data_IF_814293091555
#
_entry.id   IF_814293091555
#
_cell.length_a   1.000
_cell.length_b   1.000
_cell.length_c   1.000
_cell.angle_alpha   90.00
_cell.angle_beta   90.00
_cell.angle_gamma   90.00
#
_symmetry.space_group_name_H-M   'P 1'
#
loop_
_entity.id
_entity.type
_entity.pdbx_description
1 polymer ?
#
# COMPACT_ATOMS: atom_id res chain seq x y z
N UNK A 1 -25.67 -8.57 25.64
CA UNK A 1 -26.80 -7.49 27.26
C UNK A 1 -26.41 -5.92 26.58
N UNK A 2 -27.35 -5.17 27.27
CA UNK A 2 -27.86 -4.18 26.43
C UNK A 2 -27.70 -3.30 25.09
N UNK A 3 -28.57 -3.15 24.55
CA UNK A 3 -29.98 -2.45 24.82
C UNK A 3 -30.92 -3.23 24.17
N UNK A 4 -32.33 -3.40 25.33
CA UNK A 4 -33.49 -3.73 24.49
C UNK A 4 -34.35 -2.00 24.64
N UNK A 5 -35.13 -2.20 23.70
CA UNK A 5 -36.93 -1.57 23.64
C UNK A 5 -36.65 -0.37 23.27
N UNK A 6 -36.78 0.16 21.94
CA UNK A 6 -38.07 1.49 21.77
C UNK A 6 -38.77 0.98 20.66
N UNK A 7 -40.14 0.21 21.27
CA UNK A 7 -41.42 -0.14 20.28
C UNK A 7 -41.93 0.91 19.94
N UNK A 8 -41.96 1.95 18.97
CA UNK A 8 -42.21 3.26 18.52
C UNK A 8 -43.37 2.45 17.69
N UNK A 9 -44.39 2.22 17.95
CA UNK A 9 -46.21 2.05 17.45
C UNK A 9 -46.34 3.37 16.64
N UNK A 10 -46.24 3.31 15.48
CA UNK A 10 -46.94 4.12 14.74
C UNK A 10 -48.39 4.37 14.55
N UNK A 11 -49.60 5.19 15.38
CA UNK A 11 -50.50 5.56 15.15
C UNK A 11 -50.39 6.91 14.16
N UNK A 12 -50.79 6.11 13.10
CA UNK A 12 -50.66 7.63 11.85
C UNK A 12 -51.95 8.25 12.14
N UNK A 13 -51.61 9.71 13.03
CA UNK A 13 -52.79 10.98 12.65
C UNK A 13 -52.65 11.19 11.10
N UNK A 14 -54.22 10.78 10.91
CA UNK A 14 -54.80 10.99 9.42
C UNK A 14 -54.89 12.25 9.55
N UNK A 15 -53.68 13.19 8.67
CA UNK A 15 -53.87 14.61 8.12
C UNK A 15 -54.93 14.34 6.82
N UNK A 16 -56.20 15.05 6.87
CA UNK A 16 -57.38 14.91 5.74
C UNK A 16 -56.67 15.25 4.56
N UNK A 17 -56.73 14.31 3.39
CA UNK A 17 -56.14 14.35 2.11
C UNK A 17 -56.61 15.50 0.95
N UNK A 18 -56.07 16.57 0.77
CA UNK A 18 -56.38 17.41 -0.13
C UNK A 18 -55.63 17.20 -1.19
N UNK A 19 -55.94 16.72 -2.77
CA UNK A 19 -56.12 16.02 -3.41
C UNK A 19 -54.92 16.78 -4.37
N UNK A 20 -53.44 16.15 -4.50
CA UNK A 20 -52.72 16.75 -5.26
C UNK A 20 -51.20 16.79 -5.18
N UNK A 21 -50.86 15.37 -4.44
CA UNK A 21 -49.78 14.50 -3.98
C UNK A 21 -49.32 13.83 -4.84
N UNK A 22 -48.09 14.28 -5.95
CA UNK A 22 -47.46 14.03 -7.20
C UNK A 22 -47.23 12.74 -6.80
N UNK A 23 -47.13 11.43 -7.41
CA UNK A 23 -46.76 9.82 -7.52
C UNK A 23 -45.22 9.85 -6.96
N UNK A 24 -44.14 10.80 -7.29
CA UNK A 24 -43.12 11.40 -7.44
C UNK A 24 -42.54 10.68 -6.19
N UNK A 25 -43.06 11.48 -5.27
CA UNK A 25 -42.38 11.88 -4.18
C UNK A 25 -42.42 10.41 -3.31
N UNK A 26 -43.56 9.72 -3.33
CA UNK A 26 -43.48 8.67 -2.54
C UNK A 26 -42.53 7.60 -2.69
N UNK A 27 -42.39 7.63 -4.67
CA UNK A 27 -41.26 6.68 -4.99
C UNK A 27 -40.00 6.89 -4.62
N UNK A 28 -39.41 8.15 -4.14
CA UNK A 28 -38.50 8.58 -3.75
C UNK A 28 -38.29 8.45 -2.27
N UNK A 29 -38.98 8.14 -1.44
CA UNK A 29 -38.68 7.78 -0.05
C UNK A 29 -38.19 6.50 0.05
N UNK A 30 -39.20 5.55 -0.41
CA UNK A 30 -38.46 4.22 -0.10
C UNK A 30 -37.18 4.04 -1.02
N UNK A 31 -36.59 4.19 -1.88
CA UNK A 31 -35.28 3.60 -2.43
C UNK A 31 -33.87 4.73 -1.21
N UNK A 32 -34.49 5.71 -0.67
CA UNK A 32 -33.48 6.40 -0.06
C UNK A 32 -33.19 5.17 1.44
N UNK A 33 -34.62 4.39 1.97
CA UNK A 33 -34.42 3.73 3.35
C UNK A 33 -33.97 2.18 2.68
N UNK A 34 -33.59 1.98 1.58
CA UNK A 34 -33.24 1.01 1.38
C UNK A 34 -31.80 0.99 0.63
N UNK A 35 -31.07 1.85 0.18
CA UNK A 35 -29.75 2.16 0.13
C UNK A 35 -28.65 2.07 1.41
N UNK A 36 -29.25 3.12 2.23
CA UNK A 36 -28.95 3.03 3.84
C UNK A 36 -28.58 1.48 4.81
N UNK A 37 -29.57 0.74 4.71
CA UNK A 37 -29.29 -0.61 5.11
C UNK A 37 -28.28 -1.61 4.21
N UNK A 38 -28.55 -1.75 3.10
CA UNK A 38 -27.06 -2.37 2.46
C UNK A 38 -25.75 -1.75 2.64
N UNK A 39 -25.41 -0.60 3.15
CA UNK A 39 -24.19 0.26 3.38
C UNK A 39 -23.43 0.11 4.88
N UNK A 40 -24.30 -0.51 5.81
CA UNK A 40 -24.48 -1.11 7.15
C UNK A 40 -24.09 -2.79 7.09
N UNK A 41 -24.59 -3.56 6.47
CA UNK A 41 -24.33 -4.69 6.41
C UNK A 41 -23.33 -5.19 5.56
N UNK A 42 -22.07 -4.03 4.88
CA UNK A 42 -20.80 -5.02 4.33
C UNK A 42 -20.14 -4.00 4.97
N UNK A 43 -19.85 -3.51 6.38
CA UNK A 43 -19.04 -2.69 6.91
C UNK A 43 -18.82 -4.55 8.34
N UNK A 44 -19.63 -5.08 8.03
CA UNK A 44 -19.43 -5.84 9.45
C UNK A 44 -18.82 -7.31 9.32
N UNK A 45 -18.48 -7.74 8.15
CA UNK A 45 -17.54 -8.84 7.23
C UNK A 45 -16.64 -8.49 7.60
N UNK A 46 -16.14 -7.23 7.72
CA UNK A 46 -14.27 -7.35 7.19
C UNK A 46 -13.54 -7.61 8.87
N UNK A 47 -14.27 -7.37 9.80
CA UNK A 47 -13.71 -7.85 11.20
C UNK A 47 -13.19 -8.98 12.09
N UNK A 48 -13.70 -9.95 11.19
CA UNK A 48 -13.57 -11.69 11.60
C UNK A 48 -12.63 -12.30 11.19
N UNK A 49 -11.76 -11.88 10.56
CA UNK A 49 -10.83 -13.33 9.78
C UNK A 49 -9.42 -13.46 10.49
N UNK A 50 -8.75 -12.37 11.38
CA UNK A 50 -7.42 -13.49 11.77
C UNK A 50 -7.62 -13.56 13.12
N UNK A 51 -6.82 -14.79 13.29
CA UNK A 51 -6.50 -15.71 14.59
C UNK A 51 -6.34 -17.04 14.08
N UNK A 52 -5.56 -17.81 14.49
CA UNK A 52 -5.02 -18.58 15.24
C UNK A 52 -3.67 -19.28 15.05
N UNK A 53 -3.00 -19.10 16.77
CA UNK A 53 -2.39 -19.74 17.80
C UNK A 53 -1.46 -21.20 16.97
N UNK A 54 -0.09 -21.37 17.73
CA UNK A 54 0.11 -22.28 18.08
C UNK A 54 1.58 -23.26 17.95
N UNK A 55 2.48 -23.73 18.24
CA UNK A 55 2.74 -24.92 18.78
C UNK A 55 4.78 -25.01 18.77
N UNK A 56 5.22 -25.99 19.93
CA UNK A 56 6.51 -26.33 20.23
C UNK A 56 7.25 -26.87 19.26
N UNK A 57 8.43 -27.72 19.69
CA UNK A 57 9.30 -27.66 20.63
C UNK A 57 11.00 -28.24 20.40
N UNK A 58 11.78 -28.07 21.18
CA UNK A 58 13.14 -28.37 21.67
C UNK A 58 14.01 -29.49 20.60
N UNK A 59 15.12 -29.54 20.62
CA UNK A 59 16.86 -30.47 21.04
C UNK A 59 17.66 -30.69 20.60
N UNK A 60 18.88 -30.24 21.96
CA UNK A 60 20.38 -30.60 21.90
C UNK A 60 21.35 -30.86 20.96
N UNK A 61 22.35 -30.08 21.66
CA UNK A 61 23.97 -30.91 21.85
C UNK A 61 25.32 -31.19 20.48
N UNK A 62 25.83 -31.08 20.22
CA UNK A 62 26.88 -30.83 21.13
C UNK A 62 28.69 -31.09 20.32
N UNK A 63 29.65 -30.34 21.46
CA UNK A 63 31.53 -30.18 21.18
C UNK A 63 32.24 -30.85 19.88
N UNK A 64 33.22 -29.53 19.98
CA UNK A 64 35.01 -29.48 20.05
C UNK A 64 35.52 -30.39 18.91
N UNK A 65 36.53 -30.28 18.60
CA UNK A 65 38.33 -29.76 19.18
C UNK A 65 38.77 -29.43 18.00
N UNK A 66 39.86 -28.36 18.15
CA UNK A 66 41.40 -27.99 17.41
C UNK A 66 42.67 -28.55 17.89
N UNK A 67 43.53 -28.59 16.72
CA UNK A 67 44.99 -29.40 17.02
C UNK A 67 45.60 -29.10 15.95
N UNK A 68 47.35 -28.68 16.72
CA UNK A 68 48.47 -28.09 16.04
C UNK A 68 49.43 -27.95 15.49
N UNK A 69 49.87 -26.72 14.87
CA UNK A 69 51.18 -26.46 14.66
C UNK A 69 52.24 -27.25 13.96
N UNK A 70 53.39 -26.67 13.38
CA UNK A 70 54.47 -26.85 12.58
C UNK A 70 54.93 -26.11 11.58
N UNK A 71 56.19 -25.44 12.17
CA UNK A 71 57.57 -24.54 12.07
C UNK A 71 58.83 -25.10 11.56
N UNK A 72 59.22 -25.11 10.60
CA UNK A 72 60.55 -25.66 9.99
C UNK A 72 61.89 -24.56 9.62
N UNK A 73 63.08 -24.27 9.81
CA UNK A 73 64.12 -23.48 10.03
C UNK A 73 65.34 -23.88 8.70
N UNK A 74 65.25 -22.83 8.36
CA UNK A 74 66.51 -22.06 6.86
C UNK A 74 68.05 -21.97 7.16
N UNK A 75 68.87 -22.30 5.65
CA UNK A 75 69.66 -22.36 6.03
C UNK A 75 70.11 -21.61 4.33
N UNK A 76 70.34 -20.24 4.49
CA UNK A 76 70.93 -19.32 3.23
C UNK A 76 72.41 -20.16 2.59
N UNK A 77 73.10 -19.78 1.47
CA UNK A 77 73.75 -19.52 0.64
C UNK A 77 73.61 -19.66 -0.94
N UNK A 78 73.74 -18.76 -1.58
CA UNK A 78 73.61 -18.83 -3.33
C UNK A 78 74.61 -19.36 -4.05
N UNK A 79 74.50 -19.99 -4.56
CA UNK A 79 75.51 -20.52 -5.39
C UNK A 79 75.57 -20.35 -6.88
N UNK A 80 75.95 -19.37 -7.63
CA UNK A 80 75.95 -19.51 -9.43
C UNK A 80 76.99 -19.88 -10.40
N UNK A 81 76.55 -21.41 -10.71
CA UNK A 81 77.29 -22.02 -11.71
C UNK A 81 76.73 -22.45 -13.05
N UNK A 82 77.80 -22.48 -14.29
CA UNK A 82 76.94 -22.76 -15.50
C UNK A 82 76.90 -24.40 -15.58
N UNK A 83 75.70 -24.54 -16.48
CA UNK A 83 74.96 -26.29 -15.81
C UNK A 83 76.05 -26.77 -17.07
N UNK A 84 75.85 -27.96 -17.55
CA UNK A 84 76.38 -28.51 -18.87
C UNK A 84 75.29 -28.44 -19.94
N UNK A 85 73.96 -27.94 -19.65
CA UNK A 85 72.80 -27.44 -20.83
C UNK A 85 73.08 -26.04 -20.99
N UNK A 86 74.40 -25.44 -20.40
CA UNK A 86 74.31 -23.79 -21.30
C UNK A 86 74.00 -22.58 -21.08
N UNK A 87 72.62 -23.18 -20.04
CA UNK A 87 72.01 -22.32 -18.98
C UNK A 87 72.70 -21.89 -17.64
N UNK A 88 72.42 -20.75 -16.89
CA UNK A 88 73.18 -19.76 -15.56
C UNK A 88 72.02 -21.19 -14.46
N UNK A 89 72.96 -21.98 -13.75
CA UNK A 89 72.12 -22.48 -12.45
C UNK A 89 72.41 -21.14 -11.34
N UNK A 90 71.47 -21.20 -10.94
CA UNK A 90 71.28 -20.14 -9.95
C UNK A 90 70.16 -20.96 -8.71
N UNK A 91 70.63 -20.74 -7.40
CA UNK A 91 70.04 -21.44 -6.35
C UNK A 91 69.42 -19.87 -5.58
N UNK A 92 68.22 -20.93 -4.88
CA UNK A 92 67.58 -19.76 -4.10
C UNK A 92 68.28 -20.07 -2.59
N UNK A 93 67.81 -18.94 -1.88
CA UNK A 93 68.27 -18.90 -0.20
C UNK A 93 67.79 -20.48 0.66
N UNK A 94 66.57 -20.75 -0.05
CA UNK A 94 66.79 -22.45 0.47
C UNK A 94 67.39 -23.36 -0.27
N UNK A 95 68.40 -23.10 -0.89
CA UNK A 95 69.38 -24.56 -2.18
C UNK A 95 68.40 -25.12 -3.41
N UNK A 96 66.97 -24.29 -3.71
CA UNK A 96 66.51 -24.84 -4.78
C UNK A 96 67.09 -23.93 -5.86
N UNK A 97 67.31 -24.71 -7.09
CA UNK A 97 67.27 -24.18 -8.88
C UNK A 97 65.74 -23.61 -8.84
N UNK A 98 65.81 -22.57 -9.59
CA UNK A 98 64.84 -22.43 -10.50
C UNK A 98 63.77 -23.65 -11.26
N UNK A 99 62.67 -23.86 -10.95
CA UNK A 99 62.43 -25.45 -12.01
C UNK A 99 62.24 -24.87 -13.43
N UNK A 100 62.45 -25.40 -14.44
CA UNK A 100 61.90 -25.84 -15.98
C UNK A 100 61.59 -27.14 -16.18
N UNK A 101 60.36 -26.86 -16.82
CA UNK A 101 59.48 -28.33 -17.01
C UNK A 101 59.07 -28.37 -18.16
N UNK A 102 59.16 -29.33 -19.14
CA UNK A 102 58.39 -29.57 -20.39
C UNK A 102 57.07 -30.18 -20.27
N UNK A 103 56.01 -29.96 -20.54
CA UNK A 103 54.73 -30.53 -19.84
C UNK A 103 53.90 -31.34 -21.18
N UNK A 104 54.05 -32.39 -20.96
CA UNK A 104 53.91 -33.44 -22.12
C UNK A 104 52.40 -34.02 -21.70
N UNK A 105 51.08 -34.03 -23.29
CA UNK A 105 50.07 -34.75 -22.70
C UNK A 105 50.30 -36.21 -23.75
N UNK A 106 49.42 -37.26 -22.89
CA UNK A 106 49.54 -38.54 -23.36
C UNK A 106 48.50 -38.49 -24.60
N UNK A 107 48.72 -38.51 -26.07
CA UNK A 107 47.83 -38.56 -26.73
C UNK A 107 47.37 -39.88 -27.68
N UNK A 108 46.42 -40.01 -28.44
CA UNK A 108 46.36 -41.24 -28.91
C UNK A 108 45.37 -41.18 -29.96
N UNK A 109 46.07 -41.02 -30.84
CA UNK A 109 45.82 -40.83 -32.39
C UNK A 109 45.33 -42.26 -32.64
N UNK A 110 44.69 -42.37 -33.94
CA UNK A 110 44.42 -43.56 -34.69
C UNK A 110 45.25 -45.01 -34.61
N UNK A 111 46.74 -43.80 -34.87
CA UNK A 111 47.30 -44.97 -35.41
C UNK A 111 48.97 -45.33 -34.29
N UNK A 112 48.87 -44.68 -33.32
CA UNK A 112 49.60 -44.52 -32.42
C UNK A 112 49.50 -43.86 -31.44
N UNK A 113 49.75 -44.08 -29.78
CA UNK A 113 50.03 -43.68 -28.55
C UNK A 113 51.23 -42.99 -28.70
N UNK A 114 51.21 -40.91 -28.19
CA UNK A 114 52.41 -41.06 -28.23
C UNK A 114 52.55 -40.04 -27.23
N UNK A 115 53.13 -39.37 -26.21
CA UNK A 115 54.17 -38.23 -25.41
C UNK A 115 54.14 -37.06 -26.07
N UNK A 116 52.98 -36.61 -26.38
CA UNK A 116 53.77 -34.62 -27.40
C UNK A 116 53.85 -33.73 -26.11
N UNK A 117 54.77 -33.01 -26.38
CA UNK A 117 54.89 -31.17 -26.11
C UNK A 117 54.01 -30.70 -26.18
N UNK A 118 53.26 -30.25 -24.93
CA UNK A 118 51.69 -28.88 -24.89
C UNK A 118 52.20 -28.07 -24.66
N UNK A 119 53.79 -27.54 -24.00
CA UNK A 119 54.32 -26.63 -23.14
C UNK A 119 55.04 -26.55 -22.88
N UNK A 120 55.60 -25.61 -22.31
CA UNK A 120 57.21 -25.33 -21.13
C UNK A 120 56.23 -24.45 -20.15
N UNK A 121 57.06 -24.58 -18.70
CA UNK A 121 57.25 -24.21 -17.37
C UNK A 121 58.32 -23.30 -17.23
N UNK A 122 59.26 -22.33 -17.43
CA UNK A 122 59.98 -21.52 -17.05
C UNK A 122 59.99 -20.35 -16.05
N UNK A 123 59.22 -20.44 -14.71
CA UNK A 123 59.02 -19.21 -13.77
C UNK A 123 57.37 -18.88 -14.44
N UNK A 124 56.92 -18.46 -15.41
CA UNK A 124 55.63 -18.56 -16.63
C UNK A 124 55.26 -19.92 -17.19
N UNK A 125 53.45 -20.15 -17.19
CA UNK A 125 53.09 -21.02 -17.60
C UNK A 125 52.70 -20.64 -19.36
N UNK A 126 53.70 -21.32 -20.14
CA UNK A 126 53.28 -21.32 -21.58
C UNK A 126 52.72 -22.18 -22.30
N UNK A 127 51.25 -22.73 -22.37
CA UNK A 127 50.89 -23.86 -23.09
C UNK A 127 50.30 -23.38 -24.30
N UNK A 128 50.62 -23.81 -25.50
CA UNK A 128 49.78 -24.10 -26.30
C UNK A 128 49.23 -25.06 -26.61
N UNK A 129 47.60 -24.34 -26.34
CA UNK A 129 46.26 -25.11 -26.53
C UNK A 129 45.96 -25.76 -27.55
N UNK A 130 46.33 -24.98 -29.09
CA UNK A 130 46.23 -25.76 -30.45
C UNK A 130 46.74 -27.52 -30.38
N UNK A 131 47.90 -27.59 -29.93
CA UNK A 131 48.60 -29.14 -29.24
C UNK A 131 48.15 -29.89 -28.80
N UNK A 132 46.91 -29.30 -27.97
CA UNK A 132 46.00 -30.68 -26.85
C UNK A 132 45.02 -31.29 -27.64
N UNK A 133 44.89 -32.32 -26.98
CA UNK A 133 43.82 -33.32 -27.30
C UNK A 133 43.11 -33.85 -26.34
N UNK A 134 41.52 -33.47 -26.55
CA UNK A 134 40.78 -34.19 -25.23
C UNK A 134 40.16 -35.09 -26.04
N UNK A 135 39.19 -36.32 -25.46
CA UNK A 135 38.16 -37.36 -25.50
C UNK A 135 37.30 -37.19 -26.61
N UNK A 136 36.83 -35.77 -27.04
CA UNK A 136 36.25 -36.00 -28.58
C UNK A 136 37.08 -34.80 -29.81
N UNK A 137 38.65 -35.18 -29.34
CA UNK A 137 39.09 -33.84 -30.61
C UNK A 137 38.89 -32.54 -30.20
N UNK A 138 38.46 -32.21 -29.07
CA UNK A 138 38.34 -30.45 -28.56
C UNK A 138 39.69 -30.01 -28.29
N UNK A 139 39.82 -28.94 -28.30
CA UNK A 139 41.18 -28.34 -28.05
C UNK A 139 41.18 -27.61 -26.18
N UNK A 140 39.65 -27.37 -26.27
CA UNK A 140 39.55 -26.97 -25.27
C UNK A 140 39.13 -27.95 -23.72
N UNK A 141 40.03 -27.74 -22.73
CA UNK A 141 39.67 -28.60 -21.78
C UNK A 141 38.63 -28.53 -21.04
N UNK A 142 38.04 -29.86 -19.97
CA UNK A 142 36.65 -29.78 -19.68
C UNK A 142 36.73 -28.80 -18.20
N UNK A 143 36.10 -28.44 -17.91
CA UNK A 143 35.52 -27.46 -16.81
C UNK A 143 35.58 -28.61 -15.60
N UNK A 144 36.45 -28.26 -14.54
CA UNK A 144 36.40 -29.15 -13.67
C UNK A 144 35.93 -28.42 -12.38
N UNK A 145 34.38 -28.33 -12.21
CA UNK A 145 33.61 -27.65 -11.45
C UNK A 145 32.78 -28.41 -10.96
N UNK A 146 32.75 -28.44 -9.33
CA UNK A 146 31.36 -28.90 -9.03
C UNK A 146 30.26 -28.59 -9.27
N UNK A 147 30.16 -27.26 -8.96
CA UNK A 147 28.59 -26.45 -9.26
C UNK A 147 29.07 -25.41 -10.13
N UNK A 148 27.91 -25.17 -10.80
CA UNK A 148 27.65 -24.47 -12.03
C UNK A 148 27.64 -22.95 -11.76
N UNK A 149 27.81 -21.93 -11.57
CA UNK A 149 27.60 -20.46 -11.34
C UNK A 149 26.27 -19.82 -11.03
N UNK A 150 25.68 -19.13 -10.01
CA UNK A 150 23.88 -19.25 -10.23
C UNK A 150 23.92 -18.25 -10.75
N UNK A 151 22.81 -18.27 -11.23
CA UNK A 151 21.91 -17.00 -12.01
C UNK A 151 21.73 -16.08 -11.17
N UNK A 152 21.61 -14.42 -11.12
CA UNK A 152 20.75 -13.44 -10.92
C UNK A 152 19.91 -13.74 -10.18
N UNK A 153 19.68 -13.24 -8.71
CA UNK A 153 18.74 -13.13 -7.75
C UNK A 153 18.45 -14.95 -7.38
N UNK A 154 20.00 -15.51 -7.27
CA UNK A 154 20.17 -16.97 -6.21
C UNK A 154 20.96 -16.84 -5.32
N UNK A 155 20.80 -17.37 -4.61
CA UNK A 155 22.43 -17.35 -3.15
C UNK A 155 22.89 -18.88 -3.45
N UNK A 156 24.21 -19.05 -3.56
CA UNK A 156 24.97 -19.92 -3.68
C UNK A 156 24.64 -20.70 -1.79
N UNK A 157 24.18 -21.87 -1.64
CA UNK A 157 23.98 -22.22 -0.64
C UNK A 157 25.21 -23.77 -0.34
N UNK A 158 26.41 -23.72 0.00
CA UNK A 158 27.41 -24.56 0.47
C UNK A 158 26.79 -26.07 0.89
N UNK A 159 26.94 -26.91 0.42
CA UNK A 159 26.85 -28.12 0.34
C UNK A 159 27.87 -28.40 1.80
N UNK A 160 27.01 -29.16 2.94
CA UNK A 160 27.93 -29.30 3.60
C UNK A 160 28.44 -30.61 3.77
N UNK A 161 30.20 -30.69 4.39
CA UNK A 161 31.44 -31.33 4.08
C UNK A 161 32.13 -31.23 2.80
N UNK A 162 31.26 -30.65 2.20
CA UNK A 162 32.29 -30.22 0.85
C UNK A 162 32.30 -29.01 0.12
N UNK A 163 33.28 -28.04 0.55
CA UNK A 163 33.90 -26.75 0.30
C UNK A 163 33.21 -26.15 -1.19
N UNK A 164 33.93 -26.80 -2.10
CA UNK A 164 33.79 -26.20 -3.51
C UNK A 164 32.34 -26.62 -4.29
N UNK A 165 31.74 -27.01 -3.34
CA UNK A 165 30.05 -27.58 -4.10
C UNK A 165 28.82 -26.68 -3.17
N UNK A 166 27.93 -25.96 -4.26
CA UNK A 166 26.98 -25.53 -3.92
C UNK A 166 25.80 -25.72 -4.62
N UNK A 167 24.53 -25.37 -3.62
CA UNK A 167 23.52 -25.41 -4.64
C UNK A 167 22.60 -23.78 -4.75
N UNK A 168 22.15 -23.44 -6.20
CA UNK A 168 21.47 -22.00 -6.24
C UNK A 168 20.32 -22.01 -5.35
N UNK A 169 19.37 -21.54 -4.41
CA UNK A 169 18.38 -21.30 -3.94
C UNK A 169 18.26 -19.69 -4.35
N UNK A 170 16.77 -19.59 -5.34
CA UNK A 170 16.15 -18.30 -5.23
C UNK A 170 16.00 -17.36 -4.14
N UNK A 171 16.12 -16.42 -4.31
CA UNK A 171 15.92 -14.86 -2.86
C UNK A 171 14.25 -15.16 -2.69
N UNK A 172 13.64 -15.77 -2.25
CA UNK A 172 11.83 -15.51 -1.93
C UNK A 172 11.35 -14.40 -1.55
N UNK A 173 9.96 -13.91 -2.28
CA UNK A 173 8.87 -12.80 -1.56
C UNK A 173 10.06 -11.33 -1.60
N UNK A 174 10.19 -10.99 -0.77
CA UNK A 174 10.59 -9.24 -0.85
C UNK A 174 11.76 -9.22 -0.45
N UNK A 175 12.81 -10.38 -0.65
CA UNK A 175 14.53 -10.69 -0.35
C UNK A 175 15.20 -10.11 -1.62
N UNK A 176 16.14 -9.87 -1.84
CA UNK A 176 16.90 -9.77 -2.89
C UNK A 176 18.42 -10.31 -2.54
N UNK A 177 19.16 -10.49 -3.35
CA UNK A 177 20.11 -10.70 -3.47
C UNK A 177 21.46 -9.86 -3.06
N UNK A 178 22.09 -9.97 -2.04
CA UNK A 178 23.09 -8.34 -1.94
C UNK A 178 24.29 -9.32 -2.00
N UNK A 179 24.58 -10.41 -1.86
CA UNK A 179 26.05 -11.08 -2.16
C UNK A 179 25.83 -12.32 -2.85
N UNK A 180 26.78 -13.21 -3.27
CA UNK A 180 26.37 -14.65 -3.95
C UNK A 180 26.30 -15.09 -2.82
N UNK A 181 26.18 -15.05 -1.22
CA UNK A 181 25.67 -16.27 -0.38
C UNK A 181 24.59 -15.80 0.42
N UNK A 182 24.00 -14.51 0.46
CA UNK A 182 23.05 -13.72 1.83
C UNK A 182 22.22 -13.36 0.67
N UNK A 183 20.96 -13.27 1.16
CA UNK A 183 19.26 -12.96 0.22
C UNK A 183 19.15 -11.88 1.67
N UNK A 184 18.81 -10.28 1.73
CA UNK A 184 17.83 -9.47 2.30
C UNK A 184 16.75 -8.84 2.38
N UNK A 185 16.19 -8.54 2.92
CA UNK A 185 14.92 -8.07 3.02
C UNK A 185 15.08 -6.48 2.78
N UNK A 186 14.01 -6.20 1.57
CA UNK A 186 14.01 -4.80 0.93
C UNK A 186 13.45 -4.46 2.51
N UNK A 187 14.01 -2.80 2.29
CA UNK A 187 13.02 -1.97 3.04
C UNK A 187 11.40 -2.24 2.70
N UNK A 188 10.65 -1.12 3.25
CA UNK A 188 9.27 -1.40 3.74
C UNK A 188 8.50 -0.67 2.32
N UNK A 189 9.26 0.80 1.77
CA UNK A 189 8.89 1.25 0.83
C UNK A 189 9.72 0.66 -0.42
N UNK A 190 10.35 -0.22 -0.83
CA UNK A 190 10.29 -1.00 -1.72
C UNK A 190 10.47 -2.67 -2.03
N UNK A 191 10.14 -2.87 -2.97
CA UNK A 191 10.25 -4.46 -4.13
C UNK A 191 11.64 -4.71 -4.27
N UNK A 192 11.94 -5.78 -4.74
CA UNK A 192 12.74 -6.34 -5.46
C UNK A 192 12.27 -6.27 -6.71
N UNK A 193 13.39 -6.33 -7.90
CA UNK A 193 13.62 -6.37 -8.91
C UNK A 193 13.10 -7.26 -9.60
N UNK A 194 12.63 -7.46 -10.73
CA UNK A 194 12.25 -8.87 -11.48
C UNK A 194 14.06 -9.72 -11.77
N UNK A 195 14.80 -9.06 -11.77
CA UNK A 195 16.30 -9.99 -11.17
C UNK A 195 16.76 -10.07 -10.08
N UNK A 196 15.96 -9.65 -8.60
CA UNK A 196 16.13 -9.80 -7.61
C UNK A 196 17.37 -9.49 -7.37
N UNK A 197 17.85 -8.81 -7.94
CA UNK A 197 19.50 -8.00 -7.67
C UNK A 197 19.47 -6.53 -6.55
N UNK A 198 18.68 -6.07 -6.86
CA UNK A 198 18.27 -4.77 -6.17
C UNK A 198 17.02 -4.29 -6.29
N UNK A 199 16.62 -3.18 -5.18
CA UNK A 199 15.15 -3.17 -4.91
C UNK A 199 14.72 -1.83 -4.99
N UNK A 200 14.11 -1.43 -5.93
CA UNK A 200 13.30 -0.55 -6.55
C UNK A 200 11.91 -0.30 -5.97
N UNK A 201 12.13 1.32 -6.00
CA UNK A 201 10.52 1.74 -5.29
C UNK A 201 9.11 1.44 -5.94
N UNK A 202 8.13 0.93 -4.61
CA UNK A 202 7.02 0.50 -4.88
C UNK A 202 6.03 1.93 -6.02
N UNK A 203 5.25 1.22 -6.80
CA UNK A 203 4.60 2.37 -7.29
C UNK A 203 3.81 2.77 -6.83
N UNK A 204 3.14 3.65 -6.65
CA UNK A 204 2.11 4.47 -6.12
C UNK A 204 0.89 3.94 -7.26
N UNK A 205 -0.25 3.54 -6.57
CA UNK A 205 -1.48 3.80 -7.72
C UNK A 205 -2.22 4.85 -7.15
N UNK A 206 -2.69 5.56 -7.35
CA UNK A 206 -3.43 6.83 -8.18
C UNK A 206 -5.07 6.41 -8.44
N UNK A 207 -5.84 7.08 -7.87
CA UNK A 207 -7.50 6.50 -8.24
C UNK A 207 -7.29 7.28 -9.80
N UNK A 208 -7.30 6.62 -10.61
CA UNK A 208 -7.63 7.08 -11.92
C UNK A 208 -8.61 7.88 -12.22
N UNK A 209 -9.27 8.42 -13.06
CA UNK A 209 -10.19 9.00 -13.06
C UNK A 209 -10.93 8.23 -14.16
N UNK A 210 -10.40 7.36 -14.95
CA UNK A 210 -11.18 6.63 -16.06
C UNK A 210 -11.33 5.09 -15.29
N UNK A 211 -11.18 4.91 -14.21
CA UNK A 211 -11.30 3.60 -13.62
C UNK A 211 -13.08 3.46 -13.60
N UNK A 212 -13.33 2.24 -13.61
CA UNK A 212 -14.53 2.11 -13.54
C UNK A 212 -15.99 2.72 -12.40
N UNK A 213 -14.32 2.04 -11.22
CA UNK A 213 -15.09 2.67 -9.50
C UNK A 213 -15.24 4.22 -9.58
N UNK A 214 -14.71 4.78 -10.06
CA UNK A 214 -14.25 6.42 -10.54
C UNK A 214 -15.48 7.13 -10.99
N UNK A 215 -16.21 6.72 -12.21
CA UNK A 215 -16.74 7.15 -12.98
C UNK A 215 -18.43 6.94 -12.78
N UNK A 216 -18.44 5.85 -11.92
CA UNK A 216 -20.26 5.90 -11.35
C UNK A 216 -20.82 6.84 -10.43
N UNK A 217 -19.79 6.87 -9.12
CA UNK A 217 -19.93 8.17 -8.27
C UNK A 217 -19.70 9.66 -8.75
N UNK A 218 -19.01 9.45 -9.55
CA UNK A 218 -18.81 11.30 -10.41
C UNK A 218 -20.29 11.18 -11.00
N UNK A 219 -20.64 10.03 -11.88
CA UNK A 219 -21.72 10.56 -12.95
C UNK A 219 -22.88 10.17 -12.11
N UNK A 220 -22.71 9.65 -10.89
CA UNK A 220 -23.96 10.64 -9.97
C UNK A 220 -24.43 11.21 -9.08
N UNK A 221 -22.66 12.12 -8.82
CA UNK A 221 -22.58 13.17 -8.09
C UNK A 221 -23.06 14.49 -9.23
N UNK A 222 -22.87 14.57 -10.51
CA UNK A 222 -22.68 15.15 -11.81
C UNK A 222 -24.27 15.49 -11.64
N UNK A 223 -25.01 14.39 -11.67
CA UNK A 223 -26.79 14.42 -12.12
C UNK A 223 -27.53 14.97 -10.81
N UNK A 224 -26.89 14.48 -9.50
CA UNK A 224 -27.06 15.25 -8.18
C UNK A 224 -27.02 16.78 -8.28
N UNK A 225 -26.17 17.20 -8.48
CA UNK A 225 -25.61 18.46 -9.00
C UNK A 225 -26.46 19.43 -9.61
N UNK A 226 -26.66 18.87 -10.88
CA UNK A 226 -27.75 19.64 -11.95
C UNK A 226 -29.44 19.79 -11.13
N UNK A 227 -29.30 18.24 -10.62
CA UNK A 227 -31.11 18.33 -10.06
C UNK A 227 -31.26 19.24 -8.95
N UNK A 228 -30.01 19.38 -7.93
CA UNK A 228 -30.05 20.22 -7.15
C UNK A 228 -30.17 21.91 -7.72
N UNK A 229 -29.46 21.89 -8.42
CA UNK A 229 -29.67 23.47 -8.88
C UNK A 229 -30.69 23.38 -9.60
N UNK A 230 -31.28 22.99 -10.26
CA UNK A 230 -32.54 22.52 -11.16
C UNK A 230 -33.29 23.33 -9.52
N UNK A 231 -33.72 22.67 -8.53
CA UNK A 231 -34.61 22.27 -7.36
C UNK A 231 -34.28 24.09 -6.71
N UNK A 232 -32.93 24.61 -6.54
CA UNK A 232 -32.97 25.82 -6.08
C UNK A 232 -33.32 26.92 -7.19
N UNK A 233 -33.08 26.48 -8.18
CA UNK A 233 -33.66 27.90 -9.36
C UNK A 233 -35.25 27.64 -9.05
N UNK A 234 -35.54 26.67 -9.33
CA UNK A 234 -37.31 26.60 -9.20
C UNK A 234 -37.61 27.31 -7.73
N UNK A 235 -36.71 27.02 -6.99
CA UNK A 235 -37.17 27.74 -5.40
C UNK A 235 -37.08 28.50 -5.03
N UNK A 236 -36.31 29.41 -5.51
CA UNK A 236 -36.35 31.44 -6.26
C UNK A 236 -37.08 31.66 -7.13
N UNK A 237 -37.96 30.83 -8.46
CA UNK A 237 -38.86 31.39 -8.98
C UNK A 237 -40.28 31.53 -8.10
N UNK A 238 -40.22 30.23 -7.66
CA UNK A 238 -41.71 30.47 -7.18
C UNK A 238 -41.47 30.60 -5.68
N UNK A 239 -40.87 31.69 -5.36
CA UNK A 239 -40.61 31.49 -3.98
C UNK A 239 -41.54 32.22 -3.14
N UNK A 240 -43.26 33.06 -4.12
CA UNK A 240 -43.55 33.45 -3.36
C UNK A 240 -45.21 32.42 -3.33
N UNK A 241 -44.80 30.86 -3.36
CA UNK A 241 -45.96 29.94 -3.45
C UNK A 241 -45.78 29.75 -2.12
N UNK A 242 -47.29 29.67 -1.39
CA UNK A 242 -48.11 29.40 0.06
C UNK A 242 -47.04 28.10 0.23
N UNK A 243 -46.83 27.09 0.02
CA UNK A 243 -46.08 25.92 0.03
C UNK A 243 -44.87 26.27 0.52
N UNK A 244 -43.63 26.65 -0.27
CA UNK A 244 -42.38 26.97 -0.09
C UNK A 244 -42.45 28.17 1.16
N UNK A 245 -43.55 29.27 1.54
CA UNK A 245 -43.54 29.95 3.26
C UNK A 245 -43.64 29.41 4.01
N UNK A 246 -44.77 28.31 3.70
CA UNK A 246 -44.82 27.83 4.67
C UNK A 246 -43.69 26.59 5.36
N UNK A 247 -43.22 26.44 4.37
CA UNK A 247 -41.66 25.33 4.90
C UNK A 247 -40.68 26.08 5.32
N UNK A 248 -40.66 27.07 5.26
CA UNK A 248 -39.65 28.39 6.17
C UNK A 248 -38.57 28.19 4.78
N UNK A 249 -38.45 29.47 4.60
CA UNK A 249 -37.77 29.85 2.86
C UNK A 249 -36.39 29.41 2.86
N UNK A 250 -35.70 30.50 4.30
CA UNK A 250 -34.33 30.13 4.78
C UNK A 250 -33.98 29.14 4.92
N UNK A 251 -34.38 28.03 5.77
CA UNK A 251 -34.05 26.93 6.08
C UNK A 251 -34.09 25.77 4.87
N UNK A 252 -34.89 25.83 3.56
CA UNK A 252 -35.11 25.15 2.60
C UNK A 252 -33.62 25.47 1.81
N UNK A 253 -33.42 26.92 1.80
CA UNK A 253 -31.89 27.09 1.10
C UNK A 253 -30.87 26.86 1.59
N UNK A 254 -30.99 27.08 3.40
CA UNK A 254 -29.46 25.83 3.99
C UNK A 254 -29.68 24.46 3.91
N UNK A 255 -30.90 23.82 4.05
CA UNK A 255 -30.56 22.28 3.29
C UNK A 255 -30.08 22.17 2.04
N UNK A 256 -30.48 22.45 0.87
CA UNK A 256 -30.36 22.83 -0.59
C UNK A 256 -28.68 22.79 -0.63
N UNK A 257 -28.35 23.95 0.09
CA UNK A 257 -27.23 24.24 0.62
C UNK A 257 -25.95 23.14 0.70
N UNK A 258 -26.24 22.35 1.96
CA UNK A 258 -25.52 21.24 2.44
C UNK A 258 -25.85 19.72 1.55
N UNK A 259 -26.79 19.90 0.96
CA UNK A 259 -27.00 18.54 -0.10
C UNK A 259 -26.02 19.15 -1.46
N UNK A 260 -26.23 20.39 -1.71
CA UNK A 260 -24.82 20.46 -3.18
C UNK A 260 -23.25 20.46 -2.66
N UNK A 261 -23.23 21.00 -1.44
CA UNK A 261 -22.29 20.76 -0.85
C UNK A 261 -21.74 18.97 -0.51
N UNK A 262 -22.60 18.05 -0.27
CA UNK A 262 -22.43 16.80 0.02
C UNK A 262 -22.06 15.98 -1.31
N UNK A 263 -22.76 16.42 -2.60
CA UNK A 263 -22.62 16.10 -4.18
C UNK A 263 -20.90 16.35 -4.24
N UNK A 264 -20.48 17.99 -3.97
CA UNK A 264 -19.06 18.43 -4.27
C UNK A 264 -18.09 17.66 -3.82
N UNK A 265 -18.51 16.62 -2.83
CA UNK A 265 -17.48 16.50 -1.79
C UNK A 265 -17.21 14.98 -2.70
N UNK A 266 -17.71 14.19 -3.62
CA UNK A 266 -17.70 13.43 -4.46
C UNK A 266 -16.24 13.42 -5.21
N UNK A 267 -16.14 15.22 -5.43
CA UNK A 267 -15.65 15.00 -6.93
C UNK A 267 -13.78 15.28 -6.21
N UNK A 268 -13.77 15.70 -4.56
CA UNK A 268 -12.90 15.90 -3.78
C UNK A 268 -11.84 14.72 -3.86
N UNK A 269 -12.80 13.33 -3.12
CA UNK A 269 -12.56 12.47 -2.90
C UNK A 269 -12.06 12.01 -4.12
N UNK A 270 -12.56 12.20 -5.22
CA UNK A 270 -12.05 11.43 -6.24
C UNK A 270 -10.52 11.92 -6.88
N UNK A 271 -10.19 13.40 -7.02
CA UNK A 271 -8.88 14.35 -7.11
C UNK A 271 -8.01 13.33 -6.44
N UNK A 272 -6.92 13.53 -6.89
CA UNK A 272 -5.68 13.18 -6.76
C UNK A 272 -5.47 14.04 -5.20
N UNK A 273 -5.33 12.89 -4.33
CA UNK A 273 -4.50 13.35 -2.14
C UNK A 273 -3.17 14.51 -2.54
N UNK A 274 -3.67 15.78 -2.68
CA UNK A 274 -2.12 16.82 -2.11
C UNK A 274 -2.67 17.49 -0.91
N UNK A 275 -2.12 18.04 -0.17
CA UNK A 275 -2.14 18.31 1.31
C UNK A 275 -3.10 19.59 0.84
N UNK A 276 -3.85 20.47 -0.19
CA UNK A 276 -5.01 21.34 -0.14
C UNK A 276 -5.88 20.87 -0.46
N UNK A 277 -6.12 19.22 -1.13
CA UNK A 277 -7.12 18.54 -1.14
C UNK A 277 -7.73 17.56 -0.04
N UNK A 278 -6.69 17.33 0.91
CA UNK A 278 -6.95 16.52 2.05
C UNK A 278 -7.66 18.11 3.02
N UNK A 279 -7.08 18.79 3.10
CA UNK A 279 -7.62 19.94 3.65
C UNK A 279 -9.52 20.28 2.97
N UNK A 280 -9.36 20.30 2.11
CA UNK A 280 -11.33 20.55 1.71
C UNK A 280 -11.70 19.25 1.85
N UNK A 281 -11.28 18.05 1.80
CA UNK A 281 -12.32 16.95 2.02
C UNK A 281 -12.37 17.06 3.41
N UNK A 282 -11.33 17.03 4.39
CA UNK A 282 -11.89 17.64 5.84
C UNK A 282 -12.95 18.58 6.68
N UNK A 283 -12.93 19.11 5.34
CA UNK A 283 -13.26 20.66 6.01
C UNK A 283 -15.27 20.39 5.38
N UNK A 284 -15.39 20.08 4.09
CA UNK A 284 -16.12 19.38 2.79
C UNK A 284 -17.17 18.40 3.76
N UNK A 285 -16.49 17.41 4.49
CA UNK A 285 -17.35 16.21 4.87
C UNK A 285 -18.00 16.85 5.99
N UNK A 286 -16.66 17.27 6.90
CA UNK A 286 -17.99 17.77 8.19
C UNK A 286 -19.26 18.87 7.81
N UNK A 287 -18.57 19.87 6.90
CA UNK A 287 -19.75 20.88 7.11
C UNK A 287 -20.93 20.53 6.25
N UNK A 288 -21.09 19.60 4.85
CA UNK A 288 -21.94 19.48 4.15
C UNK A 288 -23.28 18.23 5.00
N UNK A 289 -22.72 17.44 5.88
CA UNK A 289 -23.12 17.30 6.96
C UNK A 289 -24.12 17.67 7.63
N UNK A 290 -22.84 18.67 8.35
CA UNK A 290 -23.68 19.59 9.78
C UNK A 290 -25.11 20.52 8.64
N UNK A 291 -24.76 21.00 8.07
CA UNK A 291 -25.77 21.61 7.07
C UNK A 291 -26.79 20.82 7.18
N UNK A 292 -27.06 20.06 6.10
CA UNK A 292 -27.99 19.07 6.26
C UNK A 292 -28.57 18.28 6.96
N UNK A 293 -27.73 18.26 8.67
CA UNK A 293 -28.59 17.91 9.42
C UNK A 293 -29.30 19.15 10.38
N UNK A 294 -28.29 19.98 10.60
CA UNK A 294 -28.55 21.04 11.22
C UNK A 294 -30.14 22.27 10.75
N UNK A 295 -29.94 21.89 9.74
CA UNK A 295 -31.53 22.67 9.17
C UNK A 295 -32.38 21.61 9.03
N UNK A 296 -32.28 20.26 8.83
CA UNK A 296 -33.52 19.22 9.29
C UNK A 296 -33.84 19.27 10.74
N UNK A 297 -33.39 19.23 11.37
CA UNK A 297 -33.45 19.31 13.31
C UNK A 297 -34.23 20.68 13.40
N UNK A 298 -33.56 21.89 12.67
CA UNK A 298 -34.27 23.04 12.92
C UNK A 298 -35.54 22.89 12.38
N UNK A 299 -35.76 22.19 11.62
CA UNK A 299 -37.16 22.13 10.46
C UNK A 299 -38.19 21.32 11.61
N UNK A 300 -37.53 20.01 11.64
CA UNK A 300 -38.83 19.14 12.81
C UNK A 300 -38.74 19.50 14.38
N UNK A 301 -38.03 20.34 14.66
CA UNK A 301 -37.99 20.75 15.87
C UNK A 301 -39.19 22.20 15.83
N UNK A 302 -38.87 22.71 14.74
CA UNK A 302 -40.29 24.05 14.63
C UNK A 302 -41.51 23.16 14.47
N UNK A 303 -41.62 22.30 13.78
CA UNK A 303 -42.70 21.31 13.56
C UNK A 303 -43.27 20.96 14.73
N UNK A 304 -42.72 20.09 15.57
CA UNK A 304 -42.62 19.43 16.96
C UNK A 304 -43.42 20.48 17.80
N UNK A 305 -43.03 21.70 17.70
CA UNK A 305 -43.36 22.53 18.90
C UNK A 305 -44.54 23.57 18.29
N UNK A 306 -45.01 23.44 17.15
CA UNK A 306 -46.11 23.70 16.55
C UNK A 306 -47.34 22.61 16.86
N UNK A 307 -47.20 21.54 17.20
CA UNK A 307 -48.29 20.55 17.68
C UNK A 307 -48.18 20.26 18.28
N UNK A 308 -47.45 20.45 19.50
CA UNK A 308 -47.72 20.68 20.77
C UNK A 308 -48.34 22.11 21.41
N UNK A 309 -47.81 23.17 20.79
CA UNK A 309 -48.65 24.21 21.34
C UNK A 309 -50.10 24.56 20.74
N UNK A 310 -50.06 24.30 19.44
CA UNK A 310 -51.46 23.60 19.15
C UNK A 310 -52.63 22.44 20.22
N UNK A 311 -51.97 21.85 20.65
CA UNK A 311 -52.84 21.21 21.91
C UNK A 311 -52.44 22.11 23.34
N UNK A 312 -52.07 23.33 23.53
CA UNK A 312 -52.12 23.61 24.97
C UNK A 312 -52.37 25.45 24.85
N UNK A 313 -52.27 25.86 23.92
CA UNK A 313 -52.98 27.06 23.79
C UNK A 313 -52.89 27.73 22.39
N UNK A 314 -54.12 28.51 22.08
CA UNK A 314 -54.56 29.27 20.53
C UNK A 314 -53.49 30.64 20.60
N UNK A 315 -52.26 30.57 21.66
CA UNK A 315 -51.49 31.83 21.40
C UNK A 315 -50.48 31.72 20.50
N UNK A 316 -49.91 32.77 19.85
CA UNK A 316 -48.62 32.27 19.06
C UNK A 316 -47.18 32.05 19.66
N UNK A 317 -47.00 31.24 19.53
CA UNK A 317 -45.76 30.76 20.27
C UNK A 317 -44.30 31.69 20.46
N UNK A 318 -43.48 31.67 21.60
CA UNK A 318 -42.32 32.42 21.43
C UNK A 318 -41.16 31.72 21.00
N UNK A 319 -40.24 32.11 19.78
CA UNK A 319 -39.04 31.38 18.63
C UNK A 319 -39.95 30.67 18.18
N UNK A 320 -40.54 31.63 17.23
CA UNK A 320 -41.30 30.85 16.13
C UNK A 320 -40.52 32.06 14.92
N UNK A 321 -39.75 33.08 14.76
CA UNK A 321 -39.43 34.10 14.33
C UNK A 321 -38.66 33.18 13.17
N UNK A 322 -38.19 33.21 11.97
CA UNK A 322 -37.17 32.78 11.17
C UNK A 322 -35.78 33.19 11.44
N UNK A 323 -35.81 34.79 11.71
CA UNK A 323 -34.86 34.89 12.04
C UNK A 323 -34.16 33.95 13.64
N UNK A 324 -34.60 33.84 14.31
CA UNK A 324 -34.26 33.12 15.88
C UNK A 324 -33.95 32.00 15.17
N UNK A 325 -34.83 31.17 13.98
CA UNK A 325 -34.12 29.87 13.86
C UNK A 325 -32.78 29.75 12.82
N UNK A 326 -32.64 30.68 12.19
CA UNK A 326 -31.40 31.09 11.37
C UNK A 326 -29.98 31.11 11.90
N UNK A 327 -30.59 31.64 13.50
CA UNK A 327 -29.68 31.78 14.35
C UNK A 327 -29.20 30.56 14.90
N UNK A 328 -29.97 29.89 15.60
CA UNK A 328 -29.92 28.88 15.73
C UNK A 328 -28.87 27.64 14.68
N UNK A 329 -29.38 27.58 13.80
CA UNK A 329 -28.76 27.06 12.80
C UNK A 329 -27.88 27.36 12.83
N UNK A 330 -27.01 28.67 12.32
CA UNK A 330 -26.06 29.25 11.79
C UNK A 330 -25.21 28.73 13.19
N UNK A 331 -25.37 28.74 14.89
CA UNK A 331 -24.41 28.29 15.75
C UNK A 331 -24.12 27.19 15.85
N UNK A 332 -24.92 25.80 15.20
CA UNK A 332 -24.48 25.15 15.73
C UNK A 332 -24.15 24.83 14.15
N UNK A 333 -23.88 25.44 13.39
CA UNK A 333 -22.78 24.85 12.23
C UNK A 333 -21.35 25.68 12.47
N UNK A 334 -21.72 26.81 13.37
CA UNK A 334 -20.51 27.14 13.92
C UNK A 334 -19.35 27.20 15.02
N UNK A 335 -20.43 26.26 15.52
CA UNK A 335 -19.89 25.32 16.51
C UNK A 335 -18.81 23.85 15.49
N UNK A 336 -19.38 23.39 14.90
CA UNK A 336 -18.67 22.68 14.05
C UNK A 336 -17.54 23.40 13.23
N UNK A 337 -17.50 24.19 12.95
CA UNK A 337 -16.56 24.75 11.91
C UNK A 337 -15.08 25.29 13.00
N UNK A 338 -15.52 25.62 14.07
CA UNK A 338 -14.23 25.86 15.17
C UNK A 338 -14.16 24.73 15.54
N UNK A 339 -14.93 23.75 15.66
CA UNK A 339 -14.18 22.17 16.37
C UNK A 339 -13.00 21.44 15.06
N UNK A 340 -13.66 21.79 13.31
CA UNK A 340 -12.99 21.45 12.72
C UNK A 340 -11.47 22.16 12.57
N UNK A 341 -11.64 23.78 12.40
CA UNK A 341 -10.63 24.90 12.99
C UNK A 341 -9.48 24.57 14.05
N UNK A 342 -10.06 23.80 15.50
CA UNK A 342 -8.80 23.47 16.25
C UNK A 342 -8.43 21.97 15.79
N UNK A 343 -9.10 21.00 14.74
CA UNK A 343 -8.64 19.82 14.85
C UNK A 343 -7.04 19.91 13.70
N UNK A 344 -7.43 21.16 12.48
CA UNK A 344 -6.33 21.54 11.59
C UNK A 344 -5.21 22.29 12.94
N UNK A 345 -5.29 22.94 13.71
CA UNK A 345 -4.55 23.10 14.18
C UNK A 345 -3.30 22.33 15.11
N UNK A 346 -3.85 21.26 15.50
CA UNK A 346 -4.25 19.91 16.65
C UNK A 346 -2.73 19.03 15.77
N UNK A 347 -3.68 18.85 14.19
CA UNK A 347 -3.39 17.82 13.51
C UNK A 347 -3.24 18.30 11.93
N UNK A 348 -2.58 18.85 11.73
CA UNK A 348 -2.27 19.48 10.23
C UNK A 348 -2.39 18.44 8.86
N UNK A 349 -3.00 18.81 7.68
CA UNK A 349 -3.59 17.77 7.04
C UNK A 349 -2.12 17.46 6.22
N UNK A 350 -1.32 16.30 5.99
CA UNK A 350 -0.36 15.67 5.46
C UNK A 350 -1.31 14.68 4.50
N UNK A 351 -0.03 14.04 3.66
CA UNK A 351 -0.40 13.13 2.90
C UNK A 351 0.92 12.00 3.57
N UNK A 352 0.02 10.88 3.39
CA UNK A 352 0.87 9.55 3.65
C UNK A 352 0.83 8.45 2.52
N UNK A 353 2.02 7.87 2.63
CA UNK A 353 1.56 6.52 1.51
C UNK A 353 2.23 5.60 2.42
N UNK A 354 0.75 4.12 1.91
CA UNK A 354 0.48 3.34 2.67
C UNK A 354 0.87 2.23 1.75
N UNK A 355 1.99 1.31 2.24
CA UNK A 355 2.69 0.16 1.63
C UNK A 355 1.94 -1.28 2.18
N UNK A 356 0.90 -0.77 3.27
CA UNK A 356 0.42 -2.22 4.10
C UNK A 356 -0.25 -2.86 3.71
N UNK A 357 -1.17 -2.03 3.16
CA UNK A 357 -2.81 -2.65 2.82
C UNK A 357 -2.98 -3.54 1.50
N UNK A 358 -1.83 -2.73 0.86
CA UNK A 358 -1.61 -3.58 -0.76
C UNK A 358 -0.48 -4.60 -0.96
N UNK A 359 0.44 -4.89 -0.16
CA UNK A 359 1.65 -5.75 0.13
C UNK A 359 1.06 -6.92 0.04
N UNK A 360 1.18 -7.43 -1.21
CA UNK A 360 0.84 -8.66 -1.36
C UNK A 360 2.08 -9.85 -1.35
N UNK A 361 1.47 -11.03 -1.28
CA UNK A 361 2.92 -12.18 -1.40
C UNK A 361 3.79 -12.35 -2.18
N UNK A 362 3.26 -11.48 -3.39
CA UNK A 362 3.92 -11.47 -5.09
C UNK A 362 4.91 -10.19 -4.89
N UNK A 363 5.80 -9.99 -4.86
CA UNK A 363 6.41 -8.50 -4.91
C UNK A 363 6.29 -7.92 -6.10
N UNK A 364 5.59 -8.27 -7.46
CA UNK A 364 5.25 -7.72 -8.91
C UNK A 364 4.00 -7.25 -8.93
N UNK A 365 3.38 -7.89 -7.79
CA UNK A 365 1.63 -6.68 -8.08
C UNK A 365 1.44 -5.66 -6.30
N UNK A 366 2.87 -5.91 -5.68
CA UNK A 366 2.93 -4.96 -4.16
C UNK A 366 2.88 -3.08 -4.85
N UNK A 367 1.80 -2.61 -4.38
CA UNK A 367 1.86 -1.18 -4.49
C UNK A 367 1.63 -0.55 -3.72
N UNK A 368 1.83 1.01 -3.44
CA UNK A 368 1.34 1.63 -2.35
C UNK A 368 0.74 2.81 -2.82
N UNK A 369 -0.38 2.71 -1.58
CA UNK A 369 -2.02 3.61 -1.87
C UNK A 369 -1.69 5.35 -1.32
N UNK A 370 -1.50 6.18 -2.24
CA UNK A 370 -1.38 7.93 -1.62
C UNK A 370 -2.98 7.71 -1.08
N UNK A 371 -2.43 8.17 0.30
CA UNK A 371 -4.52 8.76 1.68
C UNK A 371 -3.37 9.60 2.17
N UNK A 372 -4.88 10.29 2.51
CA UNK A 372 -4.28 11.75 3.51
C UNK A 372 -4.63 11.15 4.94
N UNK A 373 -3.07 11.54 5.20
CA UNK A 373 -3.35 11.37 6.88
C UNK A 373 -4.64 12.04 7.80
N UNK A 374 -6.24 11.49 8.26
CA UNK A 374 -6.93 11.87 8.43
C UNK A 374 -7.23 11.00 10.06
N UNK A 375 -7.00 11.77 11.31
CA UNK A 375 -7.11 11.24 12.53
C UNK A 375 -8.82 10.68 12.44
N UNK A 376 -8.69 9.24 12.55
CA UNK A 376 -10.30 8.42 12.84
C UNK A 376 -10.95 8.95 13.62
N UNK A 377 -10.50 9.86 14.97
CA UNK A 377 -11.21 10.25 16.31
C UNK A 377 -11.65 11.46 15.71
N UNK A 378 -11.14 12.69 14.78
CA UNK A 378 -11.59 13.38 14.00
C UNK A 378 -12.85 13.79 13.46
N UNK A 379 -12.53 12.24 12.54
CA UNK A 379 -13.43 12.02 11.62
C UNK A 379 -14.94 11.46 12.02
N UNK A 380 -15.03 10.61 13.43
CA UNK A 380 -15.96 10.44 14.37
C UNK A 380 -16.61 11.15 15.09
N UNK A 381 -15.52 12.48 15.94
CA UNK A 381 -15.87 13.28 17.00
C UNK A 381 -16.95 13.97 15.40
N UNK A 382 -16.87 14.50 14.66
CA UNK A 382 -17.47 15.34 13.82
C UNK A 382 -18.35 14.85 12.92
N UNK A 383 -18.85 13.33 12.97
CA UNK A 383 -19.85 12.62 12.45
C UNK A 383 -20.58 12.74 13.43
N UNK A 384 -20.33 12.37 14.47
CA UNK A 384 -20.67 12.07 15.95
C UNK A 384 -21.81 13.08 16.47
N UNK A 385 -20.73 14.64 16.55
CA UNK A 385 -21.33 15.77 16.50
C UNK A 385 -22.61 15.91 15.67
N UNK A 386 -22.70 15.60 14.15
CA UNK A 386 -24.13 15.84 13.86
C UNK A 386 -25.24 14.67 13.62
N UNK A 387 -24.72 13.66 14.64
CA UNK A 387 -25.75 12.48 14.86
C UNK A 387 -26.61 12.76 16.47
N UNK A 388 -25.66 13.52 17.44
CA UNK A 388 -26.18 13.85 18.51
C UNK A 388 -26.97 15.23 18.47
#
# INVERSE_FOLDING_TARGET
MFLSGVHFQWKVAQVEDNDNENRFFKRLRVIYQKLLSLLFSINMIIFIQMSPSEYQLNITQTHSLPDNQGRGENWKGKIEKTGSAGTPVVFNENGDAPGRYDIFQYQITNKSTEYKVIGQWSNQLHLNVEDMQWANREHTHPASVCSLPCKAGERKKTVKGVPCCWHCERCEGYHYQVDEFNCELCPINKRPNANRTDCQLIPIIKLEWHSPWAIVPVFIAILGIIATTFVIVTFVRYNDTPIVRASGRELSYVLLTGIFLCYSITFLMIAAPDTVVCSFRRIFLGLGMCFSYAALLTKTNRIHRIFEQGKKSVTAPKFISPASQLVITFSLISLQLIGVFIWFAIDPPHTIVDYGEQRTLEPENARGVLKCDISDLSLICSLGYSIL
#
